data_IF_113726724658
#
_entry.id   IF_113726724658
#
_cell.length_a   1.000
_cell.length_b   1.000
_cell.length_c   1.000
_cell.angle_alpha   90.00
_cell.angle_beta   90.00
_cell.angle_gamma   90.00
#
_symmetry.space_group_name_H-M   'P 1'
#
loop_
_entity.id
_entity.type
_entity.pdbx_description
1 polymer ?
#
# COMPACT_ATOMS: atom_id res chain seq x y z
N UNK A 1 -9.15 -7.13 26.55
CA UNK A 1 -9.74 -6.65 25.12
C UNK A 1 -10.67 -7.71 24.77
N UNK A 2 -12.36 -7.91 24.46
CA UNK A 2 -13.29 -9.20 23.79
C UNK A 2 -12.75 -9.68 22.85
N UNK A 3 -12.79 -10.71 23.13
CA UNK A 3 -12.24 -11.93 21.65
C UNK A 3 -13.13 -13.11 21.79
N UNK A 4 -13.22 -13.35 20.56
CA UNK A 4 -13.58 -14.43 20.05
C UNK A 4 -12.86 -15.85 19.68
N UNK A 5 -13.14 -16.78 21.13
CA UNK A 5 -12.56 -17.59 20.85
C UNK A 5 -12.72 -18.97 19.84
N UNK A 6 -12.46 -19.29 18.55
CA UNK A 6 -12.73 -20.30 17.78
C UNK A 6 -11.39 -21.38 17.44
N UNK A 7 -12.28 -22.45 17.31
CA UNK A 7 -11.02 -23.55 16.82
C UNK A 7 -10.46 -23.60 15.69
N UNK A 8 -9.18 -23.60 15.49
CA UNK A 8 -8.36 -23.02 14.07
C UNK A 8 -8.90 -23.63 12.30
N UNK A 9 -9.40 -24.99 12.89
CA UNK A 9 -10.21 -25.35 11.82
C UNK A 9 -11.63 -24.61 11.37
N UNK A 10 -12.05 -23.66 11.67
CA UNK A 10 -13.36 -22.83 11.45
C UNK A 10 -12.72 -21.22 11.56
N UNK A 11 -11.54 -20.97 11.74
CA UNK A 11 -11.15 -19.56 11.83
C UNK A 11 -11.13 -18.45 10.66
N UNK A 12 -11.10 -19.46 9.55
CA UNK A 12 -11.85 -18.55 8.56
C UNK A 12 -12.86 -18.35 7.99
N UNK A 13 -13.70 -19.16 8.23
CA UNK A 13 -15.27 -18.92 8.15
C UNK A 13 -16.11 -18.33 9.55
N UNK A 14 -15.24 -18.42 10.67
CA UNK A 14 -15.31 -17.25 11.83
C UNK A 14 -15.13 -15.62 11.13
N UNK A 15 -13.69 -15.76 10.65
CA UNK A 15 -13.22 -14.40 10.25
C UNK A 15 -13.85 -13.37 9.20
N UNK A 16 -14.67 -14.41 7.76
CA UNK A 16 -15.19 -13.80 7.31
C UNK A 16 -16.80 -13.06 7.80
N UNK A 17 -17.01 -13.91 8.82
CA UNK A 17 -18.30 -13.88 9.37
C UNK A 17 -18.45 -12.77 10.38
N UNK A 18 -17.05 -12.23 10.52
CA UNK A 18 -17.02 -11.00 11.39
C UNK A 18 -16.57 -9.57 10.78
N UNK A 19 -16.03 -9.78 9.43
CA UNK A 19 -15.72 -9.20 8.66
C UNK A 19 -17.51 -8.42 7.88
N UNK A 20 -17.80 -9.64 7.57
CA UNK A 20 -19.36 -9.29 6.69
C UNK A 20 -20.12 -8.49 7.59
N UNK A 21 -20.12 -8.83 9.01
CA UNK A 21 -21.03 -8.19 10.14
C UNK A 21 -20.00 -6.91 10.66
N UNK A 22 -18.99 -6.63 10.12
CA UNK A 22 -18.12 -5.45 10.52
C UNK A 22 -17.80 -5.17 12.35
N UNK A 23 -18.04 -6.30 12.39
CA UNK A 23 -17.73 -6.80 14.05
C UNK A 23 -16.32 -7.24 14.32
N UNK A 24 -15.51 -7.44 13.44
CA UNK A 24 -13.96 -7.15 13.63
C UNK A 24 -13.47 -6.02 14.22
N UNK A 25 -12.04 -6.43 15.41
CA UNK A 25 -11.93 -4.85 15.96
C UNK A 25 -10.26 -5.02 14.85
N UNK A 26 -9.78 -3.73 14.39
CA UNK A 26 -8.97 -3.67 13.25
C UNK A 26 -7.41 -3.06 14.48
N UNK A 27 -7.81 -3.01 15.18
CA UNK A 27 -7.03 -2.05 16.29
C UNK A 27 -5.83 -3.15 16.51
N UNK A 28 -6.44 -4.36 16.65
CA UNK A 28 -5.52 -5.46 17.95
C UNK A 28 -5.35 -6.41 16.86
N UNK A 29 -4.39 -7.21 17.12
CA UNK A 29 -3.73 -8.58 16.62
C UNK A 29 -4.44 -9.79 16.89
N UNK A 30 -5.07 -10.60 15.62
CA UNK A 30 -5.72 -12.34 16.25
C UNK A 30 -4.21 -12.58 16.88
N UNK A 31 -4.74 -13.38 17.91
CA UNK A 31 -3.80 -14.10 18.73
C UNK A 31 -4.27 -15.88 18.35
N UNK A 32 -2.91 -16.62 18.33
CA UNK A 32 -3.45 -18.17 18.12
C UNK A 32 -2.79 -18.97 18.94
N UNK A 33 -3.19 -19.91 19.60
CA UNK A 33 -2.25 -20.81 20.55
C UNK A 33 -2.49 -22.42 19.43
N UNK A 34 -2.14 -23.22 20.23
CA UNK A 34 -2.26 -24.61 19.61
C UNK A 34 -3.41 -25.06 18.88
N UNK A 35 -4.75 -24.81 20.00
CA UNK A 35 -5.82 -24.89 19.32
C UNK A 35 -6.71 -24.11 18.80
N UNK A 36 -6.82 -22.68 19.34
CA UNK A 36 -7.57 -22.09 19.09
C UNK A 36 -6.95 -20.54 18.41
N UNK A 37 -8.06 -20.02 17.36
CA UNK A 37 -7.76 -18.89 17.19
C UNK A 37 -8.72 -17.54 18.29
N UNK A 38 -8.05 -16.38 18.66
CA UNK A 38 -8.48 -15.62 19.43
C UNK A 38 -9.06 -13.90 18.40
N UNK A 39 -9.76 -13.73 17.96
CA UNK A 39 -9.98 -12.45 17.00
C UNK A 39 -10.94 -11.66 18.42
N UNK A 40 -10.19 -10.29 17.86
CA UNK A 40 -10.67 -9.03 18.45
C UNK A 40 -11.73 -8.74 17.96
N UNK A 41 -12.82 -8.37 18.53
CA UNK A 41 -14.55 -8.04 18.34
C UNK A 41 -14.76 -6.63 18.96
N UNK A 42 -15.46 -6.02 18.26
CA UNK A 42 -15.93 -4.96 18.84
C UNK A 42 -17.17 -4.55 20.30
N UNK A 43 -17.96 -6.20 19.63
CA UNK A 43 -19.01 -6.13 20.87
C UNK A 43 -19.63 -7.67 20.92
N UNK A 44 -20.06 -8.35 21.86
CA UNK A 44 -20.53 -9.11 21.83
C UNK A 44 -21.75 -9.33 20.39
N UNK A 45 -21.89 -11.16 20.00
CA UNK A 45 -23.40 -11.03 19.07
C UNK A 45 -23.49 -12.60 19.35
N UNK A 46 -25.07 -12.55 18.63
CA UNK A 46 -25.27 -13.87 18.53
C UNK A 46 -24.19 -14.83 17.60
N UNK A 47 -23.59 -16.00 18.35
CA UNK A 47 -22.70 -16.90 17.79
C UNK A 47 -22.39 -18.21 18.40
N UNK A 48 -22.03 -19.33 17.30
CA UNK A 48 -21.22 -20.80 18.69
C UNK A 48 -20.22 -20.56 19.11
N UNK A 49 -19.80 -19.48 19.15
CA UNK A 49 -18.41 -19.48 19.65
C UNK A 49 -18.28 -18.70 20.76
N UNK A 50 -17.11 -19.43 21.82
CA UNK A 50 -17.45 -18.41 23.20
C UNK A 50 -16.68 -17.27 23.12
N UNK A 51 -17.09 -16.22 23.97
CA UNK A 51 -16.28 -15.12 24.13
C UNK A 51 -15.68 -15.05 25.39
N UNK A 52 -14.33 -14.36 25.02
CA UNK A 52 -12.63 -14.21 26.44
C UNK A 52 -12.72 -12.79 26.23
N UNK A 53 -12.19 -12.89 27.48
CA UNK A 53 -10.93 -11.64 27.52
C UNK A 53 -9.69 -12.32 27.63
N UNK A 54 -9.07 -11.58 26.74
CA UNK A 54 -7.92 -11.69 26.32
C UNK A 54 -6.85 -10.74 25.72
N UNK A 55 -5.26 -10.18 26.49
CA UNK A 55 -4.88 -9.48 26.53
C UNK A 55 -4.14 -9.45 24.87
N UNK A 56 -4.45 -8.84 24.37
CA UNK A 56 -4.01 -8.93 22.67
C UNK A 56 -3.22 -7.46 22.65
N UNK A 57 -2.44 -7.65 21.18
CA UNK A 57 -1.27 -6.69 21.35
C UNK A 57 -2.21 -5.61 19.97
N UNK A 58 -1.77 -4.58 20.39
CA UNK A 58 -2.22 -3.57 19.23
C UNK A 58 -1.58 -3.45 17.97
N UNK A 59 -2.30 -3.67 16.90
CA UNK A 59 -1.64 -3.86 15.66
C UNK A 59 -0.87 -2.30 15.10
N UNK A 60 0.56 -2.54 14.74
CA UNK A 60 0.84 -1.61 14.30
C UNK A 60 0.45 -1.01 12.29
N UNK A 61 -0.39 -0.03 12.56
CA UNK A 61 -1.13 0.03 11.53
C UNK A 61 -0.17 0.67 10.37
N UNK A 62 1.57 0.72 10.90
CA UNK A 62 2.12 0.97 9.97
C UNK A 62 2.52 -0.24 8.73
N UNK A 63 2.52 -1.39 9.69
CA UNK A 63 2.56 -2.71 9.00
C UNK A 63 1.89 -3.40 7.96
N UNK A 64 0.24 -2.68 8.13
CA UNK A 64 -0.42 -3.02 7.49
C UNK A 64 -0.23 -3.09 5.71
N UNK A 65 -0.45 -4.26 5.03
CA UNK A 65 -0.69 -4.14 3.49
C UNK A 65 -1.91 -3.36 2.81
N UNK A 66 -1.67 -3.02 2.02
CA UNK A 66 -3.02 -1.99 1.23
C UNK A 66 -3.82 -2.67 1.58
N UNK A 67 -4.12 -4.21 0.96
CA UNK A 67 -4.99 -4.85 0.57
C UNK A 67 -5.43 -5.24 2.33
N UNK A 68 -4.99 -5.93 3.21
CA UNK A 68 -5.53 -5.66 4.67
C UNK A 68 -6.25 -4.40 4.95
N UNK A 69 -6.00 -3.67 4.90
CA UNK A 69 -6.12 -2.10 5.48
C UNK A 69 -7.38 -1.87 4.50
N UNK A 70 -7.69 -2.51 3.12
CA UNK A 70 -8.89 -2.01 2.86
C UNK A 70 -9.82 -3.42 2.57
N UNK A 71 -9.79 -4.21 3.22
CA UNK A 71 -10.83 -5.70 3.46
C UNK A 71 -11.95 -5.26 4.06
N UNK A 72 -11.73 -4.30 4.89
CA UNK A 72 -13.52 -4.25 5.57
C UNK A 72 -14.02 -3.05 4.80
N UNK A 73 -13.25 -2.25 3.87
CA UNK A 73 -13.55 -1.45 2.76
C UNK A 73 -14.58 -1.53 1.51
N UNK A 74 -13.81 -2.67 0.82
CA UNK A 74 -14.06 -3.14 -0.40
C UNK A 74 -15.07 -4.20 -0.54
N UNK A 75 -15.85 -4.76 -1.44
CA UNK A 75 -16.41 -5.99 -1.18
C UNK A 75 -15.20 -6.75 -1.95
N UNK A 76 -15.59 -8.09 -2.04
CA UNK A 76 -14.86 -9.57 -2.48
C UNK A 76 -14.86 -9.25 -3.90
N UNK A 77 -15.19 -8.45 -4.88
CA UNK A 77 -15.73 -8.44 -6.51
C UNK A 77 -14.36 -7.59 -6.39
N UNK A 78 -14.58 -6.18 -5.82
CA UNK A 78 -14.08 -5.49 -5.34
C UNK A 78 -12.16 -4.96 -4.97
N UNK A 79 -12.27 -5.98 -4.35
CA UNK A 79 -10.36 -6.61 -3.93
C UNK A 79 -9.75 -7.49 -5.10
N UNK A 80 -10.54 -8.11 -5.88
CA UNK A 80 -9.99 -9.09 -7.41
C UNK A 80 -9.83 -8.16 -7.85
N UNK A 81 -9.75 -6.64 -8.38
CA UNK A 81 -9.11 -6.06 -8.78
C UNK A 81 -8.14 -4.93 -8.62
N UNK A 82 -8.57 -4.93 -7.02
CA UNK A 82 -7.58 -4.48 -6.42
C UNK A 82 -6.21 -4.93 -6.63
N UNK A 83 -4.99 -3.15 -7.20
CA UNK A 83 -3.60 -3.40 -7.70
C UNK A 83 -3.01 -3.33 -6.54
N UNK A 84 -2.44 -3.68 -5.79
CA UNK A 84 -1.50 -3.37 -4.30
C UNK A 84 -0.05 -2.86 -4.42
N UNK A 85 0.63 -3.24 -5.73
CA UNK A 85 1.61 -2.77 -6.42
C UNK A 85 1.43 -1.01 -7.00
N UNK A 86 2.83 -0.63 -6.78
CA UNK A 86 2.47 0.32 -6.87
C UNK A 86 3.87 1.63 -7.13
N UNK A 87 4.57 2.14 -7.70
CA UNK A 87 5.41 2.59 -7.96
C UNK A 87 5.81 3.96 -6.90
N UNK A 88 6.88 4.21 -6.01
CA UNK A 88 7.29 5.26 -5.36
C UNK A 88 8.54 6.14 -6.07
N UNK A 89 8.67 7.44 -5.79
CA UNK A 89 9.51 8.18 -5.88
C UNK A 89 9.82 9.10 -5.28
N UNK A 90 10.68 8.65 -4.81
CA UNK A 90 10.60 9.91 -3.02
C UNK A 90 9.31 9.92 -2.35
N UNK A 91 8.81 10.78 -1.79
CA UNK A 91 7.32 10.78 -0.75
C UNK A 91 6.64 10.84 -1.80
N UNK A 92 6.66 10.15 -3.43
CA UNK A 92 5.11 10.43 -4.31
C UNK A 92 4.74 9.08 -4.51
N UNK A 93 3.50 7.67 -4.27
CA UNK A 93 3.17 6.78 -4.87
C UNK A 93 2.55 7.06 -6.08
N UNK A 94 2.68 6.19 -6.82
CA UNK A 94 1.51 6.65 -8.33
C UNK A 94 0.83 4.68 -8.39
N UNK A 95 -0.52 4.79 -8.28
CA UNK A 95 -1.24 3.62 -8.31
C UNK A 95 -1.52 3.72 -9.99
N UNK A 96 -2.00 2.48 -9.85
CA UNK A 96 -2.27 2.16 -11.35
C UNK A 96 -3.96 1.25 -10.59
N UNK A 97 -4.94 2.23 -11.04
CA UNK A 97 -6.57 1.95 -10.40
C UNK A 97 -7.41 1.64 -11.84
N UNK A 98 -7.76 0.06 -11.64
CA UNK A 98 -8.61 -0.43 -12.52
C UNK A 98 -10.34 0.26 -12.80
N UNK A 99 -10.58 0.37 -13.68
CA UNK A 99 -11.90 0.61 -14.39
C UNK A 99 -13.60 0.41 -13.03
N UNK A 100 -13.09 -0.97 -12.62
CA UNK A 100 -13.66 -0.95 -11.53
C UNK A 100 -13.67 -0.08 -9.81
N UNK A 101 -12.81 0.13 -9.69
CA UNK A 101 -12.22 0.73 -8.17
C UNK A 101 -12.24 2.57 -8.87
N UNK A 102 -12.63 2.90 -10.02
CA UNK A 102 -12.41 4.35 -10.22
C UNK A 102 -13.60 5.37 -8.98
N UNK A 103 -14.44 4.85 -8.63
CA UNK A 103 -15.35 5.20 -7.69
C UNK A 103 -14.43 5.15 -6.46
N UNK A 104 -14.34 4.14 -5.88
CA UNK A 104 -13.21 4.29 -4.57
C UNK A 104 -11.56 4.47 -4.62
N UNK A 105 -10.88 5.42 -5.79
CA UNK A 105 -9.28 5.68 -5.84
C UNK A 105 -9.34 6.50 -4.77
N UNK A 106 -10.32 7.81 -4.32
CA UNK A 106 -9.70 8.64 -3.07
C UNK A 106 -9.26 7.70 -1.75
N UNK A 107 -10.35 7.08 -1.84
CA UNK A 107 -10.15 5.79 -0.93
C UNK A 107 -9.19 5.22 -0.41
N UNK A 108 -9.19 4.47 -1.78
CA UNK A 108 -7.66 3.66 -1.31
C UNK A 108 -6.50 4.72 -1.86
N UNK A 109 -6.52 5.77 -1.87
CA UNK A 109 -5.46 6.26 -1.53
C UNK A 109 -5.14 7.17 -0.44
N UNK A 110 -5.68 7.57 0.08
CA UNK A 110 -6.62 7.83 1.18
C UNK A 110 -5.66 6.88 2.26
N UNK A 111 -6.32 5.83 2.44
CA UNK A 111 -6.03 4.74 3.04
C UNK A 111 -4.27 4.34 2.85
N UNK A 112 -3.72 4.22 1.75
CA UNK A 112 -2.26 4.23 1.22
C UNK A 112 -1.42 5.55 2.23
N UNK A 113 -1.53 6.56 1.97
CA UNK A 113 -0.76 7.40 2.78
C UNK A 113 -1.26 7.28 4.44
N UNK A 114 -2.22 6.73 5.10
CA UNK A 114 -2.13 6.08 6.58
C UNK A 114 -1.69 5.15 6.89
N UNK A 115 -1.43 4.16 6.29
CA UNK A 115 -0.48 3.17 6.21
C UNK A 115 0.90 3.29 6.07
N UNK A 116 1.34 4.26 5.15
CA UNK A 116 2.86 4.00 5.11
C UNK A 116 3.35 5.92 4.88
N UNK A 117 3.60 6.14 6.03
CA UNK A 117 3.74 7.47 6.58
C UNK A 117 4.81 8.23 5.62
N UNK A 118 5.80 7.39 4.87
CA UNK A 118 6.81 7.60 3.99
C UNK A 118 6.12 8.38 2.53
N UNK A 119 4.71 7.89 2.63
CA UNK A 119 4.09 8.88 1.32
C UNK A 119 3.66 9.63 1.50
N UNK A 120 3.26 11.12 0.83
CA UNK A 120 2.69 12.15 1.07
C UNK A 120 1.71 12.66 -0.11
N UNK A 121 2.20 12.24 -1.11
CA UNK A 121 1.27 12.42 -2.21
C UNK A 121 1.38 10.85 -3.02
N UNK A 122 -0.59 10.96 -3.21
CA UNK A 122 -0.47 9.59 -4.03
C UNK A 122 -1.11 10.00 -5.38
N UNK A 123 -0.05 9.84 -6.24
CA UNK A 123 -0.77 10.02 -7.77
C UNK A 123 -1.53 8.60 -8.08
N UNK A 124 -2.22 8.59 -9.27
CA UNK A 124 -2.95 7.52 -10.31
C UNK A 124 -2.37 7.85 -12.01
N UNK A 125 -1.77 6.41 -12.36
CA UNK A 125 -1.88 6.66 -14.04
C UNK A 125 -2.72 6.76 -14.80
N UNK A 126 -2.75 7.97 -15.24
CA UNK A 126 -4.18 8.54 -15.96
C UNK A 126 -3.86 7.91 -17.61
N UNK A 127 -2.94 7.46 -18.20
CA UNK A 127 -2.95 7.04 -19.81
C UNK A 127 -1.34 6.12 -19.41
N UNK A 128 -1.20 5.71 -20.70
CA UNK A 128 0.13 4.66 -20.33
C UNK A 128 0.97 5.59 -21.13
N UNK A 129 2.58 4.82 -20.88
CA UNK A 129 3.54 6.12 -21.52
C UNK A 129 3.19 6.12 -22.80
N UNK A 130 3.65 7.31 -23.40
CA UNK A 130 3.38 7.85 -24.80
C UNK A 130 4.58 8.98 -24.76
N UNK A 131 4.76 9.11 -26.00
CA UNK A 131 5.33 10.26 -26.87
C UNK A 131 7.03 9.71 -27.20
N UNK A 132 7.57 10.34 -27.69
CA UNK A 132 9.14 10.74 -27.64
C UNK A 132 9.74 10.47 -26.06
N UNK A 133 9.22 11.22 -25.40
CA UNK A 133 9.77 10.95 -24.14
C UNK A 133 9.12 10.07 -22.76
N UNK A 134 8.72 9.27 -23.60
CA UNK A 134 8.36 8.21 -22.63
C UNK A 134 7.48 9.06 -21.15
N UNK A 135 7.04 9.69 -21.42
CA UNK A 135 6.27 10.30 -20.37
C UNK A 135 4.68 9.75 -19.95
N UNK A 136 4.23 10.00 -18.87
CA UNK A 136 3.01 9.51 -18.36
C UNK A 136 1.92 10.90 -17.60
N UNK A 137 0.90 11.05 -18.19
CA UNK A 137 0.35 12.25 -17.65
C UNK A 137 -0.45 11.05 -16.21
N UNK A 138 -0.50 11.77 -15.13
CA UNK A 138 -0.52 11.05 -13.68
C UNK A 138 -1.99 12.32 -13.35
N UNK A 139 -2.86 11.69 -12.95
CA UNK A 139 -3.65 12.48 -11.55
C UNK A 139 -3.66 12.64 -10.42
N UNK A 140 -4.08 13.31 -9.70
CA UNK A 140 -3.57 13.48 -8.25
C UNK A 140 -5.00 12.27 -7.53
N UNK A 141 -4.74 12.05 -6.74
CA UNK A 141 -5.24 11.27 -5.60
C UNK A 141 -5.70 12.16 -4.53
N UNK A 142 -4.75 11.94 -3.55
CA UNK A 142 -4.65 12.63 -2.20
C UNK A 142 -3.38 13.01 -1.35
N UNK A 143 -3.23 13.60 -0.49
CA UNK A 143 -2.20 14.32 0.37
C UNK A 143 -1.46 15.38 -0.26
N UNK A 144 -0.52 15.55 -0.53
CA UNK A 144 0.01 17.30 -1.28
C UNK A 144 -0.21 16.87 -2.30
N UNK A 145 -0.37 18.10 -3.38
CA UNK A 145 -0.90 18.48 -4.55
C UNK A 145 0.84 18.81 -4.93
N UNK A 146 1.21 17.58 -5.19
CA UNK A 146 2.57 18.29 -6.08
C UNK A 146 3.04 17.10 -6.67
N UNK A 147 3.65 16.63 -8.57
CA UNK A 147 3.90 15.99 -9.01
C UNK A 147 6.01 15.88 -9.00
N UNK A 148 6.33 16.49 -8.05
CA UNK A 148 7.93 16.66 -7.97
C UNK A 148 7.99 16.05 -6.43
N UNK A 149 8.81 15.13 -7.19
CA UNK A 149 9.75 14.67 -6.01
C UNK A 149 10.85 15.12 -5.65
N UNK A 150 11.41 14.38 -4.48
CA UNK A 150 12.64 14.37 -3.96
C UNK A 150 12.86 12.66 -3.83
N UNK A 151 14.44 12.84 -4.54
CA UNK A 151 14.62 11.35 -4.45
C UNK A 151 16.25 10.76 -4.13
N UNK A 152 16.45 10.24 -3.26
CA UNK A 152 17.55 9.84 -3.32
C UNK A 152 18.25 8.93 -3.48
N UNK A 153 18.97 8.81 -4.59
CA UNK A 153 19.91 7.49 -4.93
C UNK A 153 21.46 7.64 -4.78
N UNK A 154 22.11 6.41 -4.49
CA UNK A 154 23.64 6.10 -4.77
C UNK A 154 24.56 7.84 -3.86
N UNK A 155 24.02 8.31 -2.76
CA UNK A 155 24.18 9.74 -2.52
C UNK A 155 24.16 10.80 -2.77
N UNK A 156 23.17 10.59 -4.16
CA UNK A 156 22.80 11.86 -5.21
C UNK A 156 21.39 12.55 -4.69
N UNK A 157 21.12 13.32 -4.34
CA UNK A 157 19.64 13.85 -4.49
C UNK A 157 18.93 14.43 -5.45
N UNK A 158 18.66 13.92 -6.26
CA UNK A 158 17.30 14.38 -7.06
C UNK A 158 16.19 15.09 -7.06
N UNK A 159 15.97 16.27 -7.71
CA UNK A 159 14.50 16.70 -8.02
C UNK A 159 14.05 16.39 -9.46
N UNK A 160 12.82 16.04 -9.31
CA UNK A 160 12.33 15.68 -10.41
C UNK A 160 10.71 15.80 -10.49
N UNK A 161 10.13 16.18 -11.46
CA UNK A 161 8.73 16.04 -11.70
C UNK A 161 8.37 15.03 -12.47
N UNK A 162 7.33 13.85 -12.15
CA UNK A 162 7.02 12.48 -11.98
C UNK A 162 6.36 12.02 -13.64
N UNK A 163 5.84 13.56 -13.79
CA UNK A 163 4.82 13.56 -15.33
C UNK A 163 5.89 14.25 -16.14
N UNK A 164 6.64 15.01 -16.25
CA UNK A 164 7.54 15.45 -17.07
C UNK A 164 8.64 14.86 -17.41
N UNK A 165 9.21 13.98 -16.65
CA UNK A 165 10.34 13.44 -16.79
C UNK A 165 10.19 11.84 -16.90
N UNK A 166 10.84 10.76 -17.83
CA UNK A 166 10.99 9.36 -17.58
C UNK A 166 11.84 9.32 -16.39
N UNK A 167 11.67 8.45 -15.48
CA UNK A 167 12.60 8.24 -14.40
C UNK A 167 12.29 6.81 -13.55
N UNK A 168 12.67 5.77 -13.46
CA UNK A 168 12.74 4.36 -13.13
C UNK A 168 13.74 4.08 -11.82
N UNK A 169 12.95 4.33 -10.95
CA UNK A 169 13.70 3.39 -9.49
C UNK A 169 14.21 2.27 -9.65
N UNK A 170 13.74 1.18 -10.78
CA UNK A 170 14.35 -0.18 -11.15
C UNK A 170 15.59 0.22 -11.83
N UNK A 171 16.07 1.10 -12.29
CA UNK A 171 17.43 1.37 -12.96
C UNK A 171 18.46 1.93 -11.90
N UNK A 172 18.05 1.66 -10.53
CA UNK A 172 19.25 2.39 -9.93
C UNK A 172 20.39 1.76 -9.80
N UNK A 173 20.04 0.50 -9.74
CA UNK A 173 21.30 -0.77 -9.97
C UNK A 173 22.49 -0.26 -10.90
N UNK A 174 21.52 -0.64 -12.03
CA UNK A 174 22.30 -0.08 -13.40
C UNK A 174 23.29 1.39 -13.71
N UNK A 175 22.19 2.47 -13.21
CA UNK A 175 22.66 3.83 -12.85
C UNK A 175 24.03 3.71 -12.20
N UNK A 176 24.37 2.86 -10.95
CA UNK A 176 25.64 2.42 -10.26
C UNK A 176 26.44 2.00 -10.38
N UNK A 177 26.03 1.06 -11.66
CA UNK A 177 26.91 0.04 -12.41
C UNK A 177 27.99 1.48 -13.41
N UNK A 178 27.16 1.88 -14.14
CA UNK A 178 27.80 2.77 -15.14
C UNK A 178 28.79 4.12 -14.42
N UNK A 179 27.86 4.36 -13.29
CA UNK A 179 29.06 5.83 -12.46
C UNK A 179 30.03 5.41 -12.23
N UNK A 180 30.47 3.59 -11.95
CA UNK A 180 31.17 2.85 -11.72
C UNK A 180 32.40 3.29 -12.44
N UNK A 181 32.19 2.81 -13.49
CA UNK A 181 33.10 2.78 -14.73
C UNK A 181 34.00 4.14 -14.89
N UNK A 182 33.33 5.22 -14.63
CA UNK A 182 33.89 6.33 -14.32
C UNK A 182 35.11 7.38 -14.03
N UNK A 183 36.14 7.55 -14.33
CA UNK A 183 37.53 7.69 -13.70
C UNK A 183 37.47 9.29 -13.60
N UNK A 184 38.45 9.23 -12.72
CA UNK A 184 38.73 11.04 -12.64
C UNK A 184 39.99 11.59 -13.84
N UNK A 185 39.12 12.24 -14.27
CA UNK A 185 39.66 13.54 -15.64
C UNK A 185 38.87 13.26 -16.79
N UNK A 186 38.04 12.45 -16.66
CA UNK A 186 37.44 11.41 -17.65
C UNK A 186 36.64 12.71 -18.65
N UNK A 187 36.31 13.07 -19.66
CA UNK A 187 35.03 13.67 -20.20
C UNK A 187 33.93 12.54 -20.61
N UNK A 188 32.71 12.99 -20.09
CA UNK A 188 31.32 12.26 -20.10
C UNK A 188 30.11 12.82 -21.44
N UNK A 189 29.82 11.79 -22.15
CA UNK A 189 28.78 12.81 -22.91
C UNK A 189 27.68 11.92 -22.75
N UNK A 190 27.08 12.28 -22.04
CA UNK A 190 25.42 11.57 -21.86
C UNK A 190 24.37 11.70 -22.78
N UNK A 191 24.20 10.70 -23.29
CA UNK A 191 22.92 11.16 -24.79
C UNK A 191 21.48 10.23 -24.47
N UNK A 192 20.55 10.85 -24.22
CA UNK A 192 18.97 10.54 -24.30
C UNK A 192 18.34 11.43 -24.92
#
# INVERSE_FOLDING_TARGET
>A
MLSLKVPKKEAEKAKNLLYEKALFDEEHRVFSDQDFVYFPVKKRFKTRYAFVEKKLEKRDQSKLTLREALISKLSERELEHLKTAYDSVGEIAILEIEPALVKKEKLIAEILLKINKNIKTVLKKAEHHGGVFRTQKLKYLAGKNTKVAEYKENNVKLKLDVEKVYFSIRLSTERKRIAKQVKKGESILVMF
#
